data_IF_768505846521
#
_entry.id   IF_768505846521
#
_cell.length_a   1.000
_cell.length_b   1.000
_cell.length_c   1.000
_cell.angle_alpha   90.00
_cell.angle_beta   90.00
_cell.angle_gamma   90.00
#
_symmetry.space_group_name_H-M   'P 1'
#
loop_
_entity.id
_entity.type
_entity.pdbx_description
1 polymer ?
#
# COMPACT_ATOMS: atom_id res chain seq x y z
N UNK A 1 -7.38 -17.86 7.92
CA UNK A 1 -8.34 -18.56 7.34
C UNK A 1 -9.64 -17.96 7.81
N UNK A 2 -10.62 -17.53 7.11
CA UNK A 2 -11.81 -17.17 7.64
C UNK A 2 -13.09 -18.61 7.83
N UNK A 3 -13.16 -18.78 8.66
CA UNK A 3 -14.50 -19.99 9.18
C UNK A 3 -15.81 -19.85 9.69
N UNK A 4 -16.01 -20.37 8.37
CA UNK A 4 -17.78 -20.24 8.66
C UNK A 4 -18.71 -20.44 9.62
N UNK A 5 -18.19 -21.80 10.54
CA UNK A 5 -18.84 -22.18 11.64
C UNK A 5 -18.80 -20.85 12.85
N UNK A 6 -17.87 -19.70 12.80
CA UNK A 6 -18.30 -18.68 13.87
C UNK A 6 -19.10 -17.47 13.67
N UNK A 7 -19.52 -17.74 12.25
CA UNK A 7 -20.76 -16.85 11.96
C UNK A 7 -21.95 -16.96 12.75
N UNK A 8 -21.86 -18.05 13.40
CA UNK A 8 -22.86 -18.42 14.43
C UNK A 8 -22.59 -17.85 16.07
N UNK A 9 -21.58 -17.37 16.23
CA UNK A 9 -21.40 -16.68 17.32
C UNK A 9 -19.97 -15.67 17.18
N UNK A 10 -21.03 -14.38 16.88
CA UNK A 10 -20.46 -12.71 16.48
C UNK A 10 -19.69 -12.38 17.15
N UNK A 11 -18.83 -12.99 18.59
CA UNK A 11 -17.62 -12.20 19.49
C UNK A 11 -16.52 -12.93 18.69
N UNK A 12 -16.66 -14.40 18.43
CA UNK A 12 -15.32 -15.29 17.71
C UNK A 12 -15.03 -15.02 16.00
N UNK A 13 -16.35 -14.72 15.49
CA UNK A 13 -16.11 -14.24 13.76
C UNK A 13 -15.79 -13.17 14.17
N UNK A 14 -15.78 -11.71 15.30
CA UNK A 14 -15.11 -10.44 15.10
C UNK A 14 -13.57 -10.96 15.51
N UNK A 15 -13.24 -11.84 16.18
CA UNK A 15 -12.16 -12.02 16.33
C UNK A 15 -11.54 -12.08 15.09
N UNK A 16 -12.20 -13.54 14.82
CA UNK A 16 -11.26 -14.41 13.43
C UNK A 16 -11.08 -13.18 12.08
N UNK A 17 -12.09 -12.19 11.67
CA UNK A 17 -12.04 -11.33 10.54
C UNK A 17 -10.47 -10.66 10.74
N UNK A 18 -10.56 -9.59 12.25
CA UNK A 18 -9.95 -9.23 12.58
C UNK A 18 -8.21 -9.61 12.27
N UNK A 19 -7.92 -11.16 13.16
CA UNK A 19 -6.82 -11.66 12.44
C UNK A 19 -6.78 -11.68 11.00
N UNK A 20 -7.46 -12.25 10.39
CA UNK A 20 -7.27 -12.35 8.93
C UNK A 20 -6.73 -10.92 7.97
N UNK A 21 -8.10 -9.84 8.38
CA UNK A 21 -7.40 -8.62 8.05
C UNK A 21 -5.92 -7.93 8.39
N UNK A 22 -5.69 -8.01 9.70
CA UNK A 22 -4.27 -7.53 10.12
C UNK A 22 -3.06 -8.20 9.64
N UNK A 23 -3.59 -9.73 8.98
CA UNK A 23 -2.80 -11.03 8.21
C UNK A 23 -2.62 -9.56 6.91
N UNK A 24 -3.67 -9.53 6.06
CA UNK A 24 -3.85 -9.33 5.03
C UNK A 24 -2.82 -7.36 4.90
N UNK A 25 -3.08 -6.92 5.95
CA UNK A 25 -2.43 -5.40 6.54
C UNK A 25 -0.74 -5.94 6.11
N UNK A 26 -0.46 -6.69 6.85
CA UNK A 26 1.20 -6.97 6.84
C UNK A 26 1.66 -7.34 5.88
N UNK A 27 0.63 -8.58 4.89
CA UNK A 27 0.91 -8.52 3.32
C UNK A 27 0.84 -7.49 2.43
N UNK A 28 0.49 -6.33 2.72
CA UNK A 28 -0.16 -5.14 2.00
C UNK A 28 1.33 -4.13 2.03
N UNK A 29 1.82 -4.57 3.68
CA UNK A 29 3.16 -3.50 3.53
C UNK A 29 4.44 -4.63 2.58
N UNK A 30 4.31 -5.53 3.05
CA UNK A 30 5.27 -6.64 2.42
C UNK A 30 5.37 -6.52 0.94
N UNK A 31 4.39 -6.42 0.42
CA UNK A 31 4.13 -6.35 -0.96
C UNK A 31 4.60 -4.78 -1.41
N UNK A 32 4.59 -3.49 -0.72
CA UNK A 32 4.67 -1.98 -1.07
C UNK A 32 6.37 -2.10 -1.09
N UNK A 33 6.71 -3.11 -0.16
CA UNK A 33 8.45 -2.53 0.10
C UNK A 33 8.99 -3.58 -1.07
N UNK A 34 8.29 -4.69 -1.43
CA UNK A 34 9.22 -5.56 -2.82
C UNK A 34 8.84 -5.08 -3.60
N UNK A 35 8.19 -4.18 -4.35
CA UNK A 35 7.71 -3.14 -5.58
C UNK A 35 8.58 -2.32 -5.39
N UNK A 36 8.78 -1.25 -4.20
CA UNK A 36 9.73 -0.31 -3.92
C UNK A 36 11.38 -0.27 -4.16
N UNK A 37 11.41 -2.08 -3.73
CA UNK A 37 13.05 -2.60 -3.92
C UNK A 37 13.45 -2.98 -5.57
N UNK A 38 12.62 -3.08 -6.30
CA UNK A 38 12.61 -3.15 -7.66
C UNK A 38 13.27 -1.71 -8.17
N UNK A 39 12.55 -0.46 -7.98
CA UNK A 39 13.69 0.65 -8.20
C UNK A 39 14.89 0.98 -8.15
N UNK A 40 15.46 0.37 -6.98
CA UNK A 40 16.88 0.36 -7.05
C UNK A 40 17.63 -0.63 -7.81
N UNK A 41 17.00 -1.95 -7.85
CA UNK A 41 17.24 -3.06 -8.96
C UNK A 41 16.36 -3.56 -9.26
N UNK A 42 16.04 -3.64 -10.25
CA UNK A 42 15.19 -4.59 -11.09
C UNK A 42 15.41 -6.16 -11.39
N UNK A 43 14.92 -7.07 -10.83
CA UNK A 43 14.29 -8.42 -10.98
C UNK A 43 13.24 -8.89 -11.42
N UNK A 44 13.04 -9.58 -12.51
CA UNK A 44 12.38 -10.61 -12.94
C UNK A 44 11.35 -11.62 -11.89
N UNK A 45 12.35 -11.95 -11.37
CA UNK A 45 12.17 -13.12 -10.24
C UNK A 45 11.05 -12.61 -9.07
N UNK A 46 11.62 -11.01 -8.94
CA UNK A 46 11.09 -10.59 -7.64
C UNK A 46 9.86 -9.60 -8.16
N UNK A 47 9.82 -9.41 -9.34
CA UNK A 47 8.49 -9.07 -9.84
C UNK A 47 7.93 -9.91 -10.25
N UNK A 48 7.72 -11.11 -10.99
CA UNK A 48 7.03 -12.16 -10.83
C UNK A 48 6.31 -12.72 -9.23
N UNK A 49 6.78 -12.54 -8.12
CA UNK A 49 6.30 -12.27 -7.23
C UNK A 49 5.72 -11.26 -6.60
N UNK A 50 5.84 -10.28 -7.05
CA UNK A 50 4.75 -9.00 -6.78
C UNK A 50 3.79 -9.36 -7.18
N UNK A 51 3.60 -9.39 -8.69
CA UNK A 51 2.39 -9.79 -9.77
C UNK A 51 1.65 -10.81 -8.72
N UNK A 52 2.14 -12.28 -8.03
CA UNK A 52 1.25 -13.39 -7.65
C UNK A 52 0.85 -12.84 -5.81
N UNK A 53 1.45 -11.99 -5.49
CA UNK A 53 1.11 -11.41 -4.01
C UNK A 53 0.25 -10.59 -4.09
N UNK A 54 -0.47 -9.63 -5.48
CA UNK A 54 -0.85 -9.37 -5.54
C UNK A 54 -2.76 -9.60 -5.86
N UNK A 55 -2.54 -10.55 -7.18
CA UNK A 55 -3.35 -11.69 -7.07
C UNK A 55 -3.92 -12.60 -5.78
N UNK A 56 -2.96 -12.63 -4.85
CA UNK A 56 -3.39 -13.42 -3.01
C UNK A 56 -4.17 -12.59 -2.35
N UNK A 57 -4.21 -11.31 -2.58
CA UNK A 57 -4.44 -10.07 -1.59
C UNK A 57 -6.20 -9.45 -2.49
N UNK A 58 -6.10 -9.35 -3.55
CA UNK A 58 -7.51 -9.85 -4.63
C UNK A 58 -8.08 -10.79 -3.58
N UNK A 59 -8.22 -12.02 -3.40
CA UNK A 59 -8.81 -13.11 -3.10
C UNK A 59 -8.86 -13.01 -1.86
N UNK A 60 -7.76 -12.11 -0.84
CA UNK A 60 -8.03 -11.62 0.27
C UNK A 60 -9.32 -10.63 0.85
N UNK A 61 -9.30 -9.81 -0.23
CA UNK A 61 -10.40 -9.21 -0.26
C UNK A 61 -11.35 -9.45 -0.74
N UNK A 62 -11.69 -10.33 -1.47
CA UNK A 62 -13.32 -11.01 -2.14
C UNK A 62 -13.66 -11.97 -0.69
N UNK A 63 -12.52 -12.49 -0.10
CA UNK A 63 -13.24 -13.60 1.02
C UNK A 63 -13.62 -13.05 1.99
N UNK A 64 -12.84 -12.19 2.50
CA UNK A 64 -13.33 -10.97 3.54
C UNK A 64 -14.37 -10.32 3.12
N UNK A 65 -14.62 -9.37 2.28
CA UNK A 65 -15.99 -8.77 1.80
C UNK A 65 -16.83 -10.07 1.85
N UNK A 66 -17.01 -11.34 1.51
CA UNK A 66 -18.13 -12.44 1.69
C UNK A 66 -18.58 -12.65 3.07
N UNK A 67 -18.08 -12.87 3.71
CA UNK A 67 -17.47 -13.17 5.57
C UNK A 67 -17.80 -11.80 6.10
N UNK A 68 -17.87 -10.64 5.93
CA UNK A 68 -18.15 -9.50 6.52
C UNK A 68 -19.62 -9.49 6.54
N UNK A 69 -19.99 -9.60 4.98
CA UNK A 69 -21.46 -9.55 4.32
C UNK A 69 -21.64 -10.42 5.44
N UNK A 70 -21.95 -11.81 5.19
CA UNK A 70 -22.59 -12.65 6.05
C UNK A 70 -22.65 -12.65 7.65
N UNK A 71 -21.58 -11.83 7.79
CA UNK A 71 -21.57 -10.84 9.53
C UNK A 71 -22.45 -9.86 9.39
N UNK A 72 -22.35 -9.02 8.62
CA UNK A 72 -23.60 -7.92 8.44
C UNK A 72 -25.24 -8.62 8.73
N UNK A 73 -25.45 -9.62 7.78
CA UNK A 73 -26.81 -10.34 8.24
C UNK A 73 -26.78 -10.62 9.36
N UNK A 74 -26.17 -10.93 10.25
CA UNK A 74 -26.62 -11.37 11.34
C UNK A 74 -26.73 -10.20 12.84
N UNK A 75 -27.48 -10.99 14.07
CA UNK A 75 -27.86 -10.07 14.86
C UNK A 75 -26.69 -9.43 15.66
N UNK A 76 -26.28 -8.61 15.48
CA UNK A 76 -24.57 -7.73 15.75
C UNK A 76 -25.30 -7.07 16.90
N UNK A 77 -24.49 -6.35 18.17
CA UNK A 77 -24.44 -5.61 18.66
C UNK A 77 -23.90 -4.59 18.37
N UNK A 78 -23.59 -3.23 18.84
CA UNK A 78 -23.46 -2.09 18.49
C UNK A 78 -21.83 -2.02 17.93
N UNK A 79 -21.19 -2.28 18.99
CA UNK A 79 -19.86 -2.70 18.74
C UNK A 79 -19.10 -3.69 17.69
N UNK A 80 -19.53 -4.73 17.87
CA UNK A 80 -19.76 -5.36 16.37
C UNK A 80 -20.13 -4.43 14.96
N UNK A 81 -21.33 -4.00 14.66
CA UNK A 81 -21.81 -3.54 13.66
C UNK A 81 -21.03 -2.03 13.18
N UNK A 82 -20.39 -1.54 14.22
CA UNK A 82 -19.33 -0.67 13.76
C UNK A 82 -17.97 -1.33 13.11
N UNK A 83 -17.67 -2.45 13.58
CA UNK A 83 -16.45 -3.18 13.78
C UNK A 83 -16.37 -4.07 12.18
N UNK A 84 -17.57 -4.06 11.87
CA UNK A 84 -17.88 -4.73 10.29
C UNK A 84 -18.24 -4.00 9.62
N UNK A 85 -18.73 -2.28 9.71
CA UNK A 85 -18.29 -1.41 8.95
C UNK A 85 -16.70 -0.51 8.37
N UNK A 86 -16.40 -0.55 9.34
CA UNK A 86 -15.36 -0.47 9.23
C UNK A 86 -14.30 -1.09 8.63
N UNK A 87 -14.54 -2.29 8.48
CA UNK A 87 -13.62 -3.52 7.94
C UNK A 87 -14.13 -3.55 6.69
N UNK A 88 -14.77 -2.97 6.05
CA UNK A 88 -15.92 -3.14 4.72
C UNK A 88 -15.10 -2.14 4.00
N UNK A 89 -14.74 -0.95 4.30
CA UNK A 89 -13.81 -0.23 4.12
C UNK A 89 -12.32 0.14 3.78
N UNK A 90 -12.14 -0.50 5.18
CA UNK A 90 -10.26 -0.45 4.86
C UNK A 90 -10.43 -2.08 4.09
N UNK A 91 -10.81 -2.51 3.51
CA UNK A 91 -10.27 -4.06 3.13
C UNK A 91 -9.89 -3.71 2.08
N UNK A 92 -10.58 -2.66 0.89
CA UNK A 92 -10.85 -1.79 -0.22
C UNK A 92 -9.27 -0.87 -0.44
N UNK A 93 -9.58 -0.31 0.92
CA UNK A 93 -8.19 0.52 0.83
C UNK A 93 -7.01 -0.42 0.95
N UNK A 94 -6.91 -1.29 1.56
CA UNK A 94 -5.66 -2.00 1.46
C UNK A 94 -5.41 -2.98 0.00
N UNK A 95 -6.34 -3.52 -0.50
CA UNK A 95 -6.44 -4.05 -1.55
C UNK A 95 -5.94 -2.77 -2.68
N UNK A 96 -6.40 -1.56 -2.66
CA UNK A 96 -5.88 -0.68 -3.86
C UNK A 96 -4.23 -0.26 -3.26
N UNK A 97 -3.75 -0.28 -2.18
CA UNK A 97 -2.35 -0.22 -1.64
C UNK A 97 -1.95 -1.26 -2.54
N UNK A 98 -2.35 -2.52 -2.43
CA UNK A 98 -1.93 -3.54 -3.17
C UNK A 98 -1.70 -2.73 -4.94
N UNK A 99 -2.42 -2.62 -4.94
CA UNK A 99 -2.62 -2.19 -6.90
C UNK A 99 -1.44 -1.00 -7.13
N UNK A 100 -1.73 0.00 -6.48
CA UNK A 100 -0.30 0.70 -6.43
C UNK A 100 1.08 -0.12 -6.09
N UNK A 101 1.14 -0.95 -5.32
CA UNK A 101 2.76 -1.43 -4.79
C UNK A 101 2.79 -2.19 -6.74
N UNK A 102 2.03 -2.89 -7.58
CA UNK A 102 2.06 -3.22 -8.62
C UNK A 102 2.25 -2.61 -9.32
N UNK A 103 1.39 -1.41 -9.36
CA UNK A 103 2.28 -0.44 -10.70
C UNK A 103 3.28 0.36 -10.29
N UNK A 104 4.01 0.19 -9.31
CA UNK A 104 5.00 0.44 -8.71
C UNK A 104 6.26 -0.39 -9.42
N UNK A 105 5.59 -1.72 -9.41
CA UNK A 105 6.62 -2.82 -10.50
C UNK A 105 6.45 -3.15 -11.14
N UNK A 106 5.75 -2.53 -11.92
CA UNK A 106 5.36 -2.06 -13.72
C UNK A 106 6.02 -1.17 -14.16
N UNK A 107 6.43 -0.04 -13.48
CA UNK A 107 7.27 1.40 -13.51
C UNK A 107 8.24 1.07 -13.46
N UNK A 108 8.96 0.07 -12.39
CA UNK A 108 10.17 -0.35 -12.11
C UNK A 108 10.87 -1.30 -13.52
N UNK A 109 9.73 -2.42 -14.00
CA UNK A 109 9.91 -2.93 -15.26
C UNK A 109 10.48 -1.76 -16.13
N UNK A 110 9.33 -0.68 -16.58
CA UNK A 110 9.45 0.00 -17.83
C UNK A 110 11.02 1.06 -17.78
N UNK A 111 10.97 1.34 -16.30
CA UNK A 111 12.11 1.94 -16.03
C UNK A 111 13.69 1.19 -16.66
N UNK A 112 14.12 -0.07 -16.10
CA UNK A 112 14.55 -1.06 -16.37
C UNK A 112 14.24 -1.51 -18.18
N UNK A 113 13.60 -1.72 -18.98
CA UNK A 113 13.58 -1.91 -20.35
C UNK A 113 13.97 -0.96 -21.02
N UNK A 114 13.54 0.29 -20.61
CA UNK A 114 13.94 1.75 -21.42
C UNK A 114 15.61 2.11 -21.01
N UNK A 115 16.27 1.38 -20.10
CA UNK A 115 17.37 2.08 -19.42
C UNK A 115 17.36 3.57 -19.18
N UNK A 116 16.65 3.71 -18.21
CA UNK A 116 16.37 5.35 -17.73
C UNK A 116 17.52 5.38 -17.03
N UNK A 117 18.09 6.48 -17.07
CA UNK A 117 19.27 6.86 -16.15
C UNK A 117 19.07 8.38 -15.51
N UNK A 118 18.35 7.92 -14.43
CA UNK A 118 18.58 9.68 -13.36
C UNK A 118 19.71 10.15 -13.18
N UNK A 119 19.48 11.58 -13.39
CA UNK A 119 21.01 12.16 -12.56
C UNK A 119 20.77 11.68 -10.67
N UNK A 120 22.17 12.30 -10.67
CA UNK A 120 22.49 12.27 -9.03
C UNK A 120 21.33 13.07 -8.06
N UNK A 121 20.74 14.21 -8.66
CA UNK A 121 20.05 14.77 -7.66
C UNK A 121 18.74 13.96 -7.91
N UNK A 122 18.12 13.70 -8.71
CA UNK A 122 16.46 12.78 -9.37
C UNK A 122 16.63 11.59 -8.35
N UNK A 123 18.00 10.99 -8.47
CA UNK A 123 18.44 9.53 -7.81
C UNK A 123 18.07 10.06 -6.06
N UNK A 124 18.82 10.87 -5.84
CA UNK A 124 18.70 11.32 -4.07
C UNK A 124 17.08 12.01 -3.41
N UNK A 125 16.51 12.61 -4.32
CA UNK A 125 15.25 12.85 -4.28
C UNK A 125 14.18 12.00 -4.51
N UNK A 126 13.97 10.58 -5.27
CA UNK A 126 13.60 9.79 -5.26
C UNK A 126 13.44 9.18 -4.16
N UNK A 127 15.07 8.60 -3.74
CA UNK A 127 15.47 8.10 -2.32
C UNK A 127 15.21 8.46 -1.22
N UNK A 128 14.41 9.63 -1.21
CA UNK A 128 13.92 10.42 -0.27
C UNK A 128 12.42 10.37 -0.17
N UNK A 129 11.83 10.67 -1.14
CA UNK A 129 10.30 9.95 -1.43
C UNK A 129 10.77 8.90 -0.71
N UNK A 130 11.27 7.53 -1.12
CA UNK A 130 10.68 6.52 -0.94
C UNK A 130 11.25 5.96 0.63
N UNK A 131 11.96 6.52 0.88
CA UNK A 131 12.05 6.34 2.60
C UNK A 131 10.85 6.98 3.51
N UNK A 132 10.38 7.96 2.93
CA UNK A 132 9.09 8.67 3.69
C UNK A 132 7.86 7.86 3.35
N UNK A 133 7.78 7.08 2.39
CA UNK A 133 6.89 6.87 1.64
C UNK A 133 6.63 5.41 2.98
N UNK A 134 7.85 4.96 2.82
CA UNK A 134 8.12 3.35 3.81
C UNK A 134 7.85 3.95 5.29
N UNK A 135 8.18 4.84 5.43
CA UNK A 135 8.03 5.51 7.24
C UNK A 135 6.41 5.60 7.12
N UNK A 136 5.71 5.98 6.44
CA UNK A 136 4.33 6.33 6.66
C UNK A 136 3.35 5.07 6.53
N UNK A 137 3.93 4.30 5.72
CA UNK A 137 3.08 3.07 5.19
C UNK A 137 3.30 2.32 6.90
N UNK A 138 4.29 2.12 7.26
CA UNK A 138 4.76 1.44 8.28
C UNK A 138 3.82 1.97 9.54
N UNK A 139 4.03 3.25 9.57
CA UNK A 139 3.32 3.85 10.84
C UNK A 139 2.08 3.69 11.06
N UNK A 140 0.96 3.74 9.57
CA UNK A 140 0.34 3.60 9.02
C UNK A 140 -0.31 1.93 9.17
N UNK A 141 -0.12 0.67 8.81
CA UNK A 141 -0.44 -0.44 8.89
C UNK A 141 -0.13 -0.75 10.55
N UNK A 142 0.92 -0.30 10.98
CA UNK A 142 1.09 -0.53 12.72
C UNK A 142 0.16 -0.03 13.39
N UNK A 143 -0.49 0.98 13.04
CA UNK A 143 -1.61 1.83 14.09
C UNK A 143 -3.07 0.95 13.88
N UNK A 144 -2.83 0.39 12.21
CA UNK A 144 -4.31 -0.16 11.76
C UNK A 144 -4.36 -1.95 12.89
N UNK A 145 -3.01 -2.09 12.51
CA UNK A 145 -3.43 -3.56 13.32
C UNK A 145 -3.27 -3.55 14.56
N UNK A 146 -2.51 -2.38 15.36
CA UNK A 146 -2.50 -2.06 17.19
C UNK A 146 -3.36 -1.46 17.24
N UNK A 147 -4.30 -0.74 16.57
CA UNK A 147 -5.35 -0.20 16.75
C UNK A 147 -5.40 1.30 17.53
N UNK A 148 -3.93 1.80 17.64
CA UNK A 148 -3.29 3.08 18.06
C UNK A 148 -3.76 4.24 17.80
N UNK A 149 -4.84 4.50 18.35
CA UNK A 149 -5.54 5.63 17.98
C UNK A 149 -4.30 7.12 17.65
N UNK A 150 -3.17 7.30 18.57
CA UNK A 150 -2.67 7.78 19.20
C UNK A 150 -1.30 8.32 17.99
N UNK A 151 -0.95 6.67 17.65
CA UNK A 151 -0.09 6.74 16.26
C UNK A 151 -1.07 6.99 15.24
N UNK A 152 -1.93 7.18 14.93
CA UNK A 152 -2.99 6.99 14.12
C UNK A 152 -2.83 8.71 13.16
N UNK A 153 -2.56 9.49 14.64
CA UNK A 153 -2.81 11.07 14.33
C UNK A 153 -1.69 11.46 13.65
N UNK A 154 -0.38 10.71 13.83
CA UNK A 154 0.87 11.10 13.49
C UNK A 154 1.15 10.54 12.30
N UNK A 155 0.40 9.98 11.71
CA UNK A 155 0.05 9.23 10.03
C UNK A 155 0.23 11.22 9.42
N UNK A 156 -1.02 11.61 9.19
CA UNK A 156 -1.45 13.04 8.26
C UNK A 156 -0.10 13.84 8.73
N UNK A 157 0.43 14.10 9.67
CA UNK A 157 1.60 14.96 9.34
C UNK A 157 2.62 14.42 8.62
N UNK A 158 2.57 13.09 8.46
CA UNK A 158 4.00 12.68 7.38
C UNK A 158 3.66 12.60 5.92
N UNK A 159 2.08 11.82 5.87
CA UNK A 159 1.57 12.27 4.77
C UNK A 159 1.85 13.82 3.89
N UNK A 160 1.70 14.76 4.66
CA UNK A 160 1.76 16.44 4.26
C UNK A 160 3.32 16.22 3.91
N UNK A 161 4.29 15.56 4.88
CA UNK A 161 5.48 15.77 3.80
C UNK A 161 5.82 15.07 2.79
N UNK A 162 4.64 14.02 2.50
CA UNK A 162 5.11 13.02 1.50
C UNK A 162 4.57 14.17 0.31
N UNK A 163 3.47 14.67 0.26
CA UNK A 163 2.99 15.53 -0.59
C UNK A 163 3.95 16.69 -0.58
N UNK A 164 4.52 17.35 -0.18
CA UNK A 164 5.45 18.17 -0.38
C UNK A 164 6.43 17.86 -1.13
N UNK A 165 7.67 16.97 -0.26
CA UNK A 165 8.42 16.07 -1.62
C UNK A 165 8.07 15.88 -2.77
N UNK A 166 7.05 15.04 -2.97
CA UNK A 166 6.21 15.15 -4.25
C UNK A 166 6.24 16.57 -5.49
N UNK A 167 5.90 17.42 -4.57
CA UNK A 167 5.57 18.83 -5.16
C UNK A 167 6.82 19.43 -5.34
N UNK A 168 7.87 19.25 -4.20
CA UNK A 168 9.39 19.94 -4.89
C UNK A 168 9.89 18.88 -5.95
N UNK A 169 9.89 17.47 -6.36
CA UNK A 169 10.59 16.86 -7.03
C UNK A 169 10.06 17.46 -8.76
N UNK A 170 8.75 17.78 -8.93
CA UNK A 170 8.22 18.39 -9.62
C UNK A 170 8.73 18.99 -10.21
N UNK A 171 8.92 20.21 -9.03
CA UNK A 171 9.55 21.87 -9.72
C UNK A 171 10.70 21.45 -9.91
N UNK A 172 11.10 20.93 -9.37
CA UNK A 172 12.78 20.40 -9.84
C UNK A 172 13.05 19.76 -10.53
N UNK A 173 12.36 18.59 -11.30
CA UNK A 173 12.07 18.11 -12.87
C UNK A 173 11.96 18.93 -14.27
N UNK A 174 10.92 20.10 -13.53
CA UNK A 174 10.97 20.91 -14.50
C UNK A 174 11.85 22.06 -14.69
N UNK A 175 12.61 22.40 -13.88
CA UNK A 175 13.42 22.99 -14.02
C UNK A 175 14.79 22.28 -14.51
N UNK A 176 15.06 21.19 -14.39
CA UNK A 176 16.69 20.48 -14.66
C UNK A 176 16.00 20.52 -16.16
N UNK A 177 14.28 20.13 -17.21
CA UNK A 177 14.18 19.94 -18.67
C UNK A 177 14.33 21.50 -18.82
N UNK A 178 14.04 22.26 -18.20
CA UNK A 178 14.13 23.67 -18.75
C UNK A 178 15.63 23.70 -19.07
N UNK A 179 17.01 23.43 -18.26
CA UNK A 179 17.84 23.63 -18.13
C UNK A 179 19.03 22.61 -19.14
N UNK A 180 18.37 21.27 -19.31
CA UNK A 180 18.84 20.83 -20.13
C UNK A 180 19.29 19.39 -19.59
N UNK A 181 19.46 19.78 -18.24
CA UNK A 181 19.90 18.43 -17.53
C UNK A 181 19.26 17.19 -17.52
N UNK A 182 17.95 16.93 -18.23
CA UNK A 182 17.15 15.97 -17.60
C UNK A 182 16.88 16.01 -19.57
N UNK A 183 16.37 14.52 -19.20
CA UNK A 183 15.42 13.83 -20.32
C UNK A 183 13.86 14.14 -20.55
N UNK A 184 12.88 13.86 -21.29
CA UNK A 184 11.57 13.98 -20.84
C UNK A 184 11.01 12.39 -20.54
N UNK A 185 11.96 11.54 -20.83
CA UNK A 185 12.10 10.17 -20.40
C UNK A 185 11.87 9.55 -18.83
N UNK A 186 12.88 10.73 -18.31
CA UNK A 186 13.16 10.89 -16.85
C UNK A 186 11.38 11.15 -15.86
N UNK A 187 10.65 11.72 -17.01
CA UNK A 187 9.49 12.04 -16.53
C UNK A 187 8.87 11.23 -15.92
N UNK A 188 8.66 9.70 -16.03
CA UNK A 188 7.91 8.34 -15.46
C UNK A 188 7.83 8.23 -14.07
N UNK A 189 8.91 9.02 -13.24
CA UNK A 189 8.56 8.92 -11.83
C UNK A 189 7.51 10.13 -11.38
N UNK A 190 7.00 10.94 -12.49
CA UNK A 190 5.91 12.02 -11.92
C UNK A 190 4.55 11.74 -12.18
N UNK A 191 4.32 10.66 -13.20
CA UNK A 191 2.94 10.31 -13.47
C UNK A 191 2.14 9.17 -12.61
#
# INVERSE_FOLDING_TARGET
LLEERFLQYPPLACENVTQVINTMAGKVLDITFSAISLLDNFDEKKFAKVEKKEVRLDEYEDKINIYLTKMASKSLNGYQSRLVGRYLHSVGDLERISDHALNIAQLAQAISEDKVVFSSDSKMELDLLLEAIKKVSTMCMDSFITSDIEQSYAVEPLEQVVDKIVDKMRENHIERLQNGECNVQSGYIFD
#
